data_IF_207493681072
#
_entry.id   IF_207493681072
#
_cell.length_a   1.000
_cell.length_b   1.000
_cell.length_c   1.000
_cell.angle_alpha   90.00
_cell.angle_beta   90.00
_cell.angle_gamma   90.00
#
_symmetry.space_group_name_H-M   'P 1'
#
loop_
_entity.id
_entity.type
_entity.pdbx_description
1 polymer ?
#
# COMPACT_ATOMS: atom_id res chain seq x y z
N UNK A 1 36.64 9.99 10.22
CA UNK A 1 35.42 10.52 9.38
C UNK A 1 34.94 9.51 8.40
N UNK A 2 34.00 8.58 9.00
CA UNK A 2 32.92 8.06 9.69
C UNK A 2 31.98 8.03 8.72
N UNK A 3 31.63 6.44 8.56
CA UNK A 3 30.90 6.05 7.77
C UNK A 3 29.83 5.73 8.42
N UNK A 4 29.48 6.40 9.30
CA UNK A 4 27.84 6.26 10.00
C UNK A 4 26.67 6.55 9.44
N UNK A 5 26.40 5.97 8.70
CA UNK A 5 24.24 5.88 8.93
C UNK A 5 24.00 6.22 7.51
N UNK A 6 25.28 6.72 6.62
CA UNK A 6 24.90 6.82 4.58
C UNK A 6 25.64 5.57 3.38
N UNK A 7 25.90 4.37 4.49
CA UNK A 7 26.05 3.91 3.23
C UNK A 7 25.21 3.38 2.26
N UNK A 8 24.87 3.56 0.95
CA UNK A 8 23.98 3.20 -0.10
C UNK A 8 23.71 1.91 -0.19
N UNK A 9 24.48 0.78 0.45
CA UNK A 9 24.83 -0.59 0.21
C UNK A 9 24.02 -1.16 1.68
N UNK A 10 24.13 -0.14 2.96
CA UNK A 10 23.86 -1.01 4.27
C UNK A 10 21.99 -1.38 3.86
N UNK A 11 21.76 -2.60 4.05
CA UNK A 11 20.96 -3.34 4.47
C UNK A 11 19.86 -2.98 5.78
N UNK A 12 18.87 -2.90 5.58
CA UNK A 12 18.23 -2.20 6.69
C UNK A 12 16.45 -2.78 6.35
N UNK A 13 15.92 -3.04 7.55
CA UNK A 13 14.89 -3.53 8.02
C UNK A 13 13.91 -2.36 7.61
N UNK A 14 12.39 -2.45 6.36
CA UNK A 14 11.90 -1.44 6.37
C UNK A 14 10.88 -1.10 7.39
N UNK A 15 10.38 -0.55 8.14
CA UNK A 15 9.55 0.01 9.37
C UNK A 15 8.28 -0.55 9.34
N UNK A 16 7.73 -0.74 7.89
CA UNK A 16 6.57 -1.29 6.93
C UNK A 16 6.46 -2.85 7.16
N UNK A 17 7.02 -3.36 6.24
CA UNK A 17 6.78 -5.15 6.07
C UNK A 17 8.49 -5.41 6.74
N UNK A 18 9.30 -4.81 7.65
CA UNK A 18 10.29 -5.57 8.60
C UNK A 18 10.99 -6.06 7.15
N UNK A 19 11.34 -6.03 5.93
CA UNK A 19 11.60 -6.62 4.76
C UNK A 19 13.18 -6.44 4.73
N UNK A 20 14.11 -6.98 4.60
CA UNK A 20 15.56 -6.54 4.52
C UNK A 20 15.91 -5.79 3.09
N UNK A 21 16.36 -4.23 3.05
CA UNK A 21 16.07 -3.66 2.05
C UNK A 21 17.16 -2.69 2.01
N UNK A 22 18.11 -2.33 0.57
CA UNK A 22 18.65 -1.26 0.88
C UNK A 22 18.48 0.11 1.11
N UNK A 23 19.38 0.59 1.81
CA UNK A 23 18.73 1.95 2.93
C UNK A 23 18.76 3.14 1.81
N UNK A 24 19.60 2.46 0.55
CA UNK A 24 19.69 3.42 -0.78
C UNK A 24 18.08 3.02 -1.57
N UNK A 25 17.35 2.07 -1.82
CA UNK A 25 16.16 1.96 -2.22
C UNK A 25 15.17 1.90 -1.12
N UNK A 26 15.33 2.64 0.01
CA UNK A 26 14.11 2.52 1.40
C UNK A 26 12.86 3.76 0.43
N UNK A 27 13.39 4.60 -0.38
CA UNK A 27 12.04 5.74 -0.91
C UNK A 27 11.53 4.47 -2.47
N UNK A 28 12.48 3.91 -2.82
CA UNK A 28 11.58 3.21 -4.10
C UNK A 28 10.91 2.20 -3.71
N UNK A 29 11.55 1.24 -2.70
CA UNK A 29 10.27 0.35 -2.13
C UNK A 29 9.28 0.85 -1.36
N UNK A 30 9.65 2.02 -0.35
CA UNK A 30 8.02 2.65 -0.08
C UNK A 30 7.09 3.08 -1.22
N UNK A 31 7.67 3.45 -2.15
CA UNK A 31 6.60 4.04 -2.92
C UNK A 31 6.07 2.75 -3.83
N UNK A 32 7.24 2.02 -4.27
CA UNK A 32 6.76 1.06 -5.35
C UNK A 32 7.03 -0.37 -5.21
N UNK A 33 7.75 -0.72 -4.44
CA UNK A 33 7.74 -2.30 -4.37
C UNK A 33 7.35 -2.95 -2.44
N UNK A 34 7.29 -2.55 -1.84
CA UNK A 34 6.88 -2.37 -0.11
C UNK A 34 5.04 -3.15 -0.08
N UNK A 35 5.18 -4.21 0.18
CA UNK A 35 4.13 -4.98 -0.04
C UNK A 35 2.99 -4.70 1.26
N UNK A 36 3.68 -3.60 2.25
CA UNK A 36 2.95 -2.88 3.66
C UNK A 36 3.05 -1.63 3.17
N UNK A 37 3.22 -0.65 1.56
CA UNK A 37 3.14 0.30 1.16
C UNK A 37 1.24 0.85 1.64
N UNK A 38 1.34 2.22 2.01
CA UNK A 38 0.05 2.60 2.45
C UNK A 38 -0.35 3.17 0.71
N UNK A 39 -1.88 2.69 0.73
CA UNK A 39 -2.74 3.08 -0.03
C UNK A 39 -3.56 3.76 0.08
N UNK A 40 -4.49 4.94 -0.30
CA UNK A 40 -5.56 5.72 -0.19
C UNK A 40 -6.11 5.46 -0.32
N UNK A 41 -7.49 4.50 -0.07
CA UNK A 41 -8.69 4.51 -0.62
C UNK A 41 -9.46 5.87 -1.53
N UNK A 42 -9.40 5.56 -2.79
CA UNK A 42 -10.22 6.69 -3.73
C UNK A 42 -11.59 6.59 -3.45
N UNK A 43 -12.06 5.64 -2.07
CA UNK A 43 -14.05 6.35 -2.49
C UNK A 43 -13.93 6.55 -0.78
N UNK A 44 -13.47 6.34 0.38
CA UNK A 44 -13.52 6.31 1.25
C UNK A 44 -11.91 7.30 2.36
N UNK A 45 -11.12 7.77 1.22
CA UNK A 45 -10.00 8.48 1.61
C UNK A 45 -9.71 8.11 3.02
N UNK A 46 -9.60 6.75 3.54
CA UNK A 46 -9.18 6.36 4.72
C UNK A 46 -7.30 5.70 4.05
N UNK A 47 -6.82 5.70 4.75
CA UNK A 47 -5.23 5.12 4.13
C UNK A 47 -4.77 3.42 4.84
N UNK A 48 -4.75 2.95 4.10
CA UNK A 48 -4.41 1.57 4.60
C UNK A 48 -3.29 0.25 3.88
N UNK A 49 -3.31 -0.57 4.76
CA UNK A 49 -1.60 -0.93 4.09
C UNK A 49 -2.01 -1.90 2.47
N UNK A 50 -1.30 -2.30 1.54
CA UNK A 50 -1.70 -2.62 0.21
C UNK A 50 -1.96 -4.22 0.70
N UNK A 51 -1.68 -5.39 0.97
CA UNK A 51 -2.41 -6.15 1.22
C UNK A 51 -3.81 -6.04 1.90
N UNK A 52 -3.93 -5.05 2.73
CA UNK A 52 -5.38 -4.87 3.23
C UNK A 52 -6.33 -4.18 2.47
N UNK A 53 -6.17 -3.52 1.71
CA UNK A 53 -6.70 -2.69 0.71
C UNK A 53 -7.54 -3.52 -0.11
N UNK A 54 -7.44 -4.70 -0.40
CA UNK A 54 -8.18 -5.65 -0.77
C UNK A 54 -9.43 -6.46 0.16
N UNK A 55 -9.18 -6.65 1.42
CA UNK A 55 -9.87 -6.56 2.61
C UNK A 55 -10.60 -5.86 2.98
N UNK A 56 -10.01 -4.41 2.72
CA UNK A 56 -10.81 -3.12 2.77
C UNK A 56 -11.94 -3.02 1.43
N UNK A 57 -11.63 -3.10 0.42
CA UNK A 57 -12.82 -2.96 -0.66
C UNK A 57 -13.73 -3.88 -0.08
N UNK A 58 -13.90 -5.40 0.78
CA UNK A 58 -15.04 -6.52 0.72
C UNK A 58 -15.65 -5.64 1.88
N UNK A 59 -15.60 -4.52 2.58
CA UNK A 59 -16.12 -3.44 3.95
C UNK A 59 -15.92 -2.38 3.62
N UNK A 60 -15.58 -2.01 2.60
CA UNK A 60 -15.85 -0.42 2.25
C UNK A 60 -17.09 0.39 1.79
N UNK A 61 -17.36 1.41 2.62
CA UNK A 61 -19.11 1.60 2.43
C UNK A 61 -18.64 2.35 1.36
N UNK A 62 -18.02 3.21 0.78
CA UNK A 62 -17.61 4.05 -0.68
C UNK A 62 -17.29 3.18 -1.58
N UNK A 63 -16.89 1.87 -1.63
CA UNK A 63 -16.14 1.03 -2.88
C UNK A 63 -17.66 0.79 -3.55
N UNK A 64 -17.38 0.84 -4.72
CA UNK A 64 -18.64 0.64 -5.69
C UNK A 64 -18.20 -0.56 -6.57
N UNK A 65 -19.48 -1.60 -6.01
CA UNK A 65 -19.44 -2.71 -6.36
C UNK A 65 -19.36 -3.04 -7.68
N UNK A 66 -18.21 -3.71 -8.32
CA UNK A 66 -18.12 -4.25 -9.58
C UNK A 66 -19.07 -5.55 -9.69
N UNK A 67 -20.01 -5.12 -11.00
CA UNK A 67 -21.00 -6.39 -11.51
C UNK A 67 -19.79 -7.06 -12.45
N UNK A 68 -19.37 -8.15 -11.28
CA UNK A 68 -18.55 -9.09 -12.77
C UNK A 68 -19.47 -9.62 -14.00
N UNK A 69 -20.74 -9.53 -13.98
CA UNK A 69 -21.64 -10.03 -15.13
C UNK A 69 -21.65 -9.10 -15.95
N UNK A 70 -21.62 -7.65 -15.63
CA UNK A 70 -21.86 -6.91 -16.39
C UNK A 70 -20.77 -5.74 -16.68
N UNK A 71 -19.65 -5.68 -15.94
CA UNK A 71 -18.61 -4.84 -15.57
C UNK A 71 -18.89 -3.42 -15.54
N UNK A 72 -20.00 -2.95 -15.52
CA UNK A 72 -20.34 -1.77 -14.81
C UNK A 72 -20.01 -1.69 -13.49
N UNK A 73 -19.15 -0.53 -13.11
CA UNK A 73 -18.92 0.19 -12.28
C UNK A 73 -19.82 1.42 -11.87
N UNK A 74 -20.65 1.22 -10.51
CA UNK A 74 -21.39 2.43 -9.84
C UNK A 74 -22.90 1.24 -9.20
N UNK A 75 -22.51 0.64 -8.73
CA UNK A 75 -23.50 0.12 -7.89
C UNK A 75 -23.21 0.26 -6.45
N UNK A 76 -23.92 1.44 -5.75
CA UNK A 76 -23.95 1.99 -4.31
C UNK A 76 -24.06 0.91 -3.32
N UNK A 77 -23.24 0.36 -2.29
CA UNK A 77 -23.08 -0.23 -1.57
C UNK A 77 -24.56 -0.11 -0.03
N UNK A 78 -24.97 1.50 0.23
CA UNK A 78 -25.70 1.75 0.49
C UNK A 78 -27.08 1.41 0.03
N UNK A 79 -28.12 0.60 0.69
CA UNK A 79 -29.46 0.44 0.31
C UNK A 79 -30.33 1.28 0.09
#
# INVERSE_FOLDING_TARGET
VGHEGKCPYLLAPCPACKTIIRAANRDLHSERECPERKLNCRYCKLSFYFPDIKAHDEICPKFPMTCEGCGRKKIPREK
#
